data_IF_712055429106
#
_entry.id   IF_712055429106
#
_cell.length_a   1.000
_cell.length_b   1.000
_cell.length_c   1.000
_cell.angle_alpha   90.00
_cell.angle_beta   90.00
_cell.angle_gamma   90.00
#
_symmetry.space_group_name_H-M   'P 1'
#
loop_
_entity.id
_entity.type
_entity.pdbx_description
1 polymer ?
#
# COMPACT_ATOMS: atom_id res chain seq x y z
N UNK A 1 -11.35 -15.65 14.60
CA UNK A 1 -11.22 -13.94 14.96
C UNK A 1 -10.10 -13.71 14.21
N UNK A 2 -10.06 -12.39 13.72
CA UNK A 2 -9.01 -11.80 12.97
C UNK A 2 -8.27 -10.78 13.79
N UNK A 3 -7.09 -11.09 13.88
CA UNK A 3 -6.22 -10.03 14.58
C UNK A 3 -5.31 -9.31 14.07
N UNK A 4 -5.09 -8.02 14.72
CA UNK A 4 -4.24 -7.01 13.86
C UNK A 4 -2.87 -7.57 14.20
N UNK A 5 -2.31 -8.67 14.47
CA UNK A 5 -0.93 -9.02 14.99
C UNK A 5 -0.19 -9.30 12.96
N UNK A 6 0.68 -8.51 13.09
CA UNK A 6 1.09 -8.94 11.66
C UNK A 6 2.23 -9.85 11.62
N UNK A 7 2.10 -10.84 10.99
CA UNK A 7 3.06 -11.93 10.64
C UNK A 7 3.85 -11.83 9.71
N UNK A 8 5.32 -11.52 9.20
CA UNK A 8 5.95 -12.10 7.63
C UNK A 8 6.74 -13.63 7.69
N UNK A 9 5.95 -14.07 6.56
CA UNK A 9 6.06 -15.40 6.11
C UNK A 9 7.00 -15.51 4.72
N UNK A 10 7.83 -17.09 5.36
CA UNK A 10 8.41 -16.91 4.06
C UNK A 10 7.75 -18.01 3.26
N UNK A 11 7.90 -18.12 1.99
CA UNK A 11 7.31 -19.43 0.50
C UNK A 11 7.24 -20.66 1.61
N UNK A 12 8.11 -20.76 2.10
CA UNK A 12 8.37 -22.59 2.80
C UNK A 12 7.13 -21.98 3.35
N UNK A 13 7.09 -21.18 4.74
CA UNK A 13 5.84 -21.32 6.19
C UNK A 13 4.76 -21.42 5.91
N UNK A 14 4.39 -20.22 4.47
CA UNK A 14 3.28 -19.72 3.70
C UNK A 14 2.28 -21.36 3.43
N UNK A 15 3.43 -22.51 3.09
CA UNK A 15 2.84 -23.19 2.31
C UNK A 15 1.91 -24.72 3.70
N UNK A 16 2.01 -23.93 4.53
CA UNK A 16 1.37 -24.98 6.31
C UNK A 16 0.24 -23.90 6.54
N UNK A 17 0.23 -23.11 6.11
CA UNK A 17 -0.91 -22.13 6.40
C UNK A 17 -2.21 -21.91 5.44
N UNK A 18 -3.51 -21.95 6.09
CA UNK A 18 -4.42 -21.66 5.13
C UNK A 18 -4.87 -19.76 5.51
N UNK A 19 -4.57 -19.69 3.81
CA UNK A 19 -4.76 -18.10 3.87
C UNK A 19 -5.71 -17.20 3.61
N UNK A 20 -6.74 -16.43 3.74
CA UNK A 20 -7.80 -15.92 3.30
C UNK A 20 -7.73 -14.66 3.10
N UNK A 21 -8.23 -14.35 1.78
CA UNK A 21 -8.34 -13.24 1.41
C UNK A 21 -8.83 -12.01 1.47
N UNK A 22 -7.97 -10.63 1.57
CA UNK A 22 -8.30 -9.93 2.06
C UNK A 22 -9.83 -9.31 1.97
N UNK A 23 -10.43 -9.49 1.17
CA UNK A 23 -11.85 -9.04 1.02
C UNK A 23 -12.78 -10.14 1.59
N UNK A 24 -12.68 -10.94 2.05
CA UNK A 24 -13.54 -12.00 3.28
C UNK A 24 -14.33 -11.45 3.83
N UNK A 25 -15.98 -11.37 4.05
CA UNK A 25 -16.86 -10.74 4.81
C UNK A 25 -16.45 -10.91 6.06
N UNK A 26 -16.54 -10.18 6.78
CA UNK A 26 -16.45 -9.88 8.44
C UNK A 26 -17.37 -9.26 9.25
N UNK A 27 -17.50 -9.69 10.51
CA UNK A 27 -18.80 -9.55 11.40
C UNK A 27 -17.53 -7.55 12.37
N UNK A 28 -18.20 -7.04 13.01
CA UNK A 28 -17.64 -5.94 13.57
C UNK A 28 -16.94 -6.71 14.93
N UNK A 29 -16.88 -7.65 15.13
CA UNK A 29 -16.25 -8.63 16.25
C UNK A 29 -15.15 -9.47 15.53
N UNK A 30 -14.44 -9.23 14.33
CA UNK A 30 -13.77 -9.19 13.58
C UNK A 30 -13.38 -10.97 13.16
N UNK A 31 -14.89 -11.51 13.05
CA UNK A 31 -15.25 -12.95 12.89
C UNK A 31 -15.12 -12.60 10.99
N UNK A 32 -14.98 -13.81 10.08
CA UNK A 32 -15.53 -14.49 9.00
C UNK A 32 -16.99 -15.00 9.23
N UNK A 33 -17.59 -14.02 8.22
CA UNK A 33 -19.07 -14.17 8.13
C UNK A 33 -19.85 -15.79 7.64
N UNK A 34 -19.03 -15.57 6.57
CA UNK A 34 -19.36 -17.01 5.53
C UNK A 34 -19.27 -18.29 5.77
N UNK A 35 -20.03 -19.07 5.71
CA UNK A 35 -19.66 -20.74 5.81
C UNK A 35 -18.59 -21.06 5.02
N UNK A 36 -18.15 -21.10 4.00
CA UNK A 36 -17.15 -21.08 3.43
C UNK A 36 -16.54 -19.70 2.56
N UNK A 37 -15.36 -19.59 2.84
CA UNK A 37 -14.28 -18.16 2.77
C UNK A 37 -13.54 -19.06 1.62
N UNK A 38 -13.17 -17.75 0.77
CA UNK A 38 -12.20 -18.27 -0.36
C UNK A 38 -10.34 -17.69 0.44
N UNK A 39 -9.87 -18.92 -0.04
CA UNK A 39 -8.80 -19.27 0.87
C UNK A 39 -7.34 -20.10 -0.38
N UNK A 40 -6.17 -18.99 -0.35
CA UNK A 40 -5.31 -19.91 -0.91
C UNK A 40 -4.52 -21.19 0.41
N UNK A 41 -4.33 -22.04 -0.24
CA UNK A 41 -3.05 -23.06 0.57
C UNK A 41 -2.46 -23.79 -0.75
N UNK A 42 -1.32 -24.15 -0.52
CA UNK A 42 -0.08 -25.05 -1.16
C UNK A 42 -0.55 -24.32 -2.85
N UNK A 43 -0.46 -23.02 -2.96
CA UNK A 43 -0.81 -22.58 -4.13
C UNK A 43 -1.66 -22.55 -4.94
N UNK A 44 -3.17 -23.51 -4.55
CA UNK A 44 -4.47 -23.21 -4.49
C UNK A 44 -4.96 -22.60 -4.28
N UNK A 45 -6.66 -22.45 -5.49
CA UNK A 45 -7.23 -21.28 -4.57
C UNK A 45 -8.97 -22.02 -4.28
N UNK A 46 -9.24 -22.31 -2.83
CA UNK A 46 -10.34 -23.41 -2.50
C UNK A 46 -11.28 -22.36 -1.92
N UNK A 47 -12.26 -22.94 -1.26
CA UNK A 47 -12.94 -22.36 -0.07
C UNK A 47 -13.01 -23.58 1.28
N UNK A 48 -12.97 -23.12 1.96
CA UNK A 48 -12.57 -23.88 3.26
C UNK A 48 -13.60 -22.92 4.64
N UNK A 49 -13.91 -23.75 5.32
CA UNK A 49 -14.59 -23.10 6.54
C UNK A 49 -13.99 -21.86 7.27
N UNK A 50 -14.37 -21.24 8.17
CA UNK A 50 -13.76 -20.03 8.72
C UNK A 50 -12.60 -20.72 9.87
N UNK A 51 -12.98 -22.03 10.27
CA UNK A 51 -12.40 -22.91 11.36
C UNK A 51 -11.12 -23.25 11.05
N UNK A 52 -10.79 -23.49 9.63
CA UNK A 52 -9.34 -23.86 9.19
C UNK A 52 -8.90 -22.82 8.45
N UNK A 53 -9.28 -21.63 8.55
CA UNK A 53 -8.48 -20.39 8.28
C UNK A 53 -7.61 -19.87 9.21
N UNK A 54 -6.06 -20.08 9.22
CA UNK A 54 -4.91 -19.99 10.08
C UNK A 54 -4.71 -18.18 10.08
N UNK A 55 -4.58 -17.65 8.79
CA UNK A 55 -4.07 -16.59 8.81
C UNK A 55 -5.15 -15.49 7.34
N UNK A 56 -4.77 -14.26 7.06
CA UNK A 56 -5.44 -13.55 6.48
C UNK A 56 -4.79 -12.41 5.50
N UNK A 57 -5.15 -12.02 4.40
CA UNK A 57 -3.80 -11.20 3.41
C UNK A 57 -4.29 -9.65 4.30
N UNK A 58 -3.76 -8.93 4.63
CA UNK A 58 -3.43 -7.37 4.76
C UNK A 58 -4.00 -6.86 3.90
N UNK A 59 -3.60 -6.82 2.91
CA UNK A 59 -4.48 -5.54 2.02
C UNK A 59 -4.41 -6.69 0.25
N UNK A 60 -5.51 -5.57 -0.71
CA UNK A 60 -5.91 -5.92 -1.62
C UNK A 60 -4.55 -5.74 -2.73
N UNK A 61 -4.00 -4.76 -2.35
CA UNK A 61 -3.06 -3.74 -2.91
C UNK A 61 -1.28 -4.99 -2.71
N UNK A 62 -1.57 -5.72 -1.84
CA UNK A 62 -0.01 -6.43 -1.91
C UNK A 62 0.08 -7.46 -2.74
N UNK A 63 -0.60 -7.56 -3.55
CA UNK A 63 -0.19 -8.39 -4.74
C UNK A 63 0.25 -7.78 -5.70
N UNK A 64 0.29 -6.32 -6.32
CA UNK A 64 0.66 -5.41 -7.13
C UNK A 64 1.91 -4.56 -6.67
N UNK A 65 2.65 -4.35 -7.99
CA UNK A 65 3.89 -3.86 -7.69
C UNK A 65 3.45 -2.15 -7.32
N UNK A 66 4.61 -1.47 -6.82
CA UNK A 66 4.12 0.05 -7.07
C UNK A 66 3.22 0.96 -8.01
N UNK A 67 3.80 0.38 -9.56
CA UNK A 67 3.33 1.09 -10.68
C UNK A 67 2.27 0.91 -10.95
N UNK A 68 1.60 -0.85 -10.95
CA UNK A 68 0.62 -1.29 -10.83
C UNK A 68 -0.45 -0.73 -9.78
N UNK A 69 0.01 -0.19 -8.60
CA UNK A 69 -1.04 0.67 -8.00
C UNK A 69 -1.53 1.53 -8.03
N UNK A 70 -0.55 2.50 -9.06
CA UNK A 70 -0.73 4.03 -9.73
C UNK A 70 -2.22 4.04 -10.92
N UNK A 71 -2.57 2.78 -10.72
CA UNK A 71 -3.52 2.85 -12.10
C UNK A 71 -5.10 2.67 -11.51
N UNK A 72 -5.86 3.70 -11.52
CA UNK A 72 -7.31 3.47 -11.19
C UNK A 72 -8.09 2.10 -11.85
N UNK A 73 -9.13 1.96 -11.38
CA UNK A 73 -9.94 0.57 -12.07
C UNK A 73 -9.13 -0.81 -12.23
N UNK A 74 -7.85 -0.75 -11.72
CA UNK A 74 -7.20 -1.70 -12.68
C UNK A 74 -7.79 -3.43 -12.16
N UNK A 75 -8.75 -3.58 -11.35
CA UNK A 75 -9.28 -4.60 -11.68
C UNK A 75 -10.82 -4.83 -13.08
N UNK A 76 -10.59 -3.62 -13.43
CA UNK A 76 -11.27 -3.51 -14.67
C UNK A 76 -10.64 -3.83 -16.13
N UNK A 77 -9.25 -3.65 -16.14
CA UNK A 77 -8.46 -3.74 -16.75
C UNK A 77 -7.82 -5.11 -17.03
N UNK A 78 -7.35 -5.59 -18.16
CA UNK A 78 -6.88 -6.75 -18.55
C UNK A 78 -5.14 -6.81 -18.10
N UNK A 79 -4.28 -7.88 -17.93
CA UNK A 79 -3.44 -8.40 -17.55
C UNK A 79 -1.66 -7.49 -18.60
N UNK A 80 -2.39 -7.90 -19.57
CA UNK A 80 -1.36 -7.24 -20.21
C UNK A 80 -1.51 -5.58 -20.79
N UNK A 81 -2.84 -5.07 -20.73
CA UNK A 81 -3.00 -3.57 -20.75
C UNK A 81 -2.27 -3.17 -19.10
N UNK A 82 -2.64 -3.55 -18.23
CA UNK A 82 -2.39 -3.46 -16.76
C UNK A 82 -0.64 -3.11 -16.89
N UNK A 83 -0.30 -3.81 -17.51
CA UNK A 83 1.81 -4.81 -17.96
C UNK A 83 1.72 -2.78 -18.91
N UNK A 84 1.53 -2.83 -19.57
CA UNK A 84 1.71 -2.01 -20.74
C UNK A 84 2.00 -0.57 -20.06
N UNK A 85 0.26 -0.60 -19.57
CA UNK A 85 0.57 1.16 -18.73
C UNK A 85 1.65 0.99 -17.63
N UNK A 86 1.53 -0.06 -16.61
CA UNK A 86 2.83 -0.01 -15.79
C UNK A 86 4.35 0.50 -16.02
N UNK A 87 4.32 -0.01 -17.34
CA UNK A 87 5.85 0.11 -18.71
C UNK A 87 5.65 1.70 -18.94
N UNK A 88 4.82 2.33 -19.37
CA UNK A 88 4.89 3.28 -19.87
C UNK A 88 4.48 4.94 -19.07
N UNK A 89 4.26 4.11 -17.66
CA UNK A 89 3.99 5.86 -17.18
C UNK A 89 5.61 5.33 -16.21
N UNK A 90 6.77 5.05 -16.29
CA UNK A 90 8.21 5.25 -16.05
C UNK A 90 8.31 5.85 -17.21
N UNK A 91 8.31 5.66 -18.26
CA UNK A 91 9.05 6.49 -19.36
C UNK A 91 8.08 8.04 -19.51
N UNK A 92 7.32 8.55 -18.41
CA UNK A 92 6.92 9.80 -18.86
C UNK A 92 7.50 10.64 -18.09
N UNK A 93 7.76 11.65 -19.35
CA UNK A 93 8.54 12.79 -19.03
C UNK A 93 8.39 13.72 -18.07
N UNK A 94 8.78 14.80 -17.15
CA UNK A 94 8.39 15.78 -16.15
C UNK A 94 7.48 16.66 -17.22
N UNK A 95 6.45 17.09 -17.08
CA UNK A 95 6.22 18.13 -17.66
C UNK A 95 6.47 19.81 -16.77
N UNK A 96 6.72 21.10 -17.36
CA UNK A 96 7.01 22.17 -17.21
C UNK A 96 6.41 22.52 -15.95
N UNK A 97 4.86 22.42 -16.08
CA UNK A 97 4.04 22.72 -14.90
C UNK A 97 3.44 21.23 -14.37
N UNK A 98 3.43 20.77 -12.90
CA UNK A 98 3.22 19.73 -12.39
C UNK A 98 1.79 19.80 -12.44
N UNK A 99 1.03 19.00 -12.80
CA UNK A 99 0.11 18.94 -12.23
C UNK A 99 -0.84 17.45 -11.25
N UNK A 100 -1.64 17.72 -10.82
CA UNK A 100 -2.35 16.44 -9.70
C UNK A 100 -3.32 16.00 -11.00
N UNK A 101 -3.28 14.38 -10.54
CA UNK A 101 -3.45 13.52 -11.33
C UNK A 101 -5.64 13.90 -10.48
N UNK A 102 -6.71 14.06 -11.19
CA UNK A 102 -7.79 14.07 -11.05
C UNK A 102 -8.54 12.79 -10.10
N UNK A 103 -7.84 11.82 -11.04
CA UNK A 103 -8.30 10.52 -10.53
C UNK A 103 -7.07 9.39 -9.98
N UNK A 104 -7.05 9.16 -8.74
CA UNK A 104 -5.74 8.66 -8.30
C UNK A 104 -6.73 7.56 -6.80
N UNK A 105 -5.24 6.51 -7.05
CA UNK A 105 -5.15 5.49 -5.97
C UNK A 105 -5.05 5.70 -4.39
N UNK A 106 -4.58 7.02 -4.18
CA UNK A 106 -3.87 7.03 -2.72
C UNK A 106 -2.03 7.01 -2.96
N UNK A 107 -1.60 6.14 -3.96
CA UNK A 107 -0.53 5.81 -3.46
C UNK A 107 0.50 6.73 -4.05
N UNK A 108 -0.36 7.82 -4.94
CA UNK A 108 1.24 9.11 -5.13
C UNK A 108 1.42 9.76 -4.05
N UNK A 109 0.71 9.58 -2.91
CA UNK A 109 1.50 10.74 -1.78
C UNK A 109 2.93 9.52 -1.42
N UNK A 110 3.07 8.42 -1.58
CA UNK A 110 3.69 7.43 -0.87
C UNK A 110 4.95 7.42 -1.53
N UNK A 111 4.65 7.31 -2.95
CA UNK A 111 5.50 7.38 -4.00
C UNK A 111 6.07 8.71 -3.92
N UNK A 112 5.57 9.84 -4.02
CA UNK A 112 5.82 11.23 -4.32
C UNK A 112 7.31 11.75 -2.80
N UNK A 113 6.73 11.19 -1.40
CA UNK A 113 7.71 11.06 -0.53
C UNK A 113 8.73 9.96 -0.80
N UNK A 114 8.26 9.17 -0.68
CA UNK A 114 9.72 7.70 -0.24
C UNK A 114 10.89 7.80 -1.69
N UNK A 115 10.26 8.67 -3.25
CA UNK A 115 11.02 8.44 -4.10
C UNK A 115 12.78 9.18 -3.73
N UNK A 116 12.66 10.31 -2.83
CA UNK A 116 13.60 11.03 -2.64
C UNK A 116 13.87 12.47 -3.13
N UNK A 117 12.71 12.65 -4.50
CA UNK A 117 12.49 13.45 -5.12
C UNK A 117 11.97 14.78 -4.42
N UNK A 118 11.06 14.64 -3.57
CA UNK A 118 10.78 15.56 -2.58
C UNK A 118 11.14 15.91 -1.46
N UNK A 119 11.58 17.27 -1.21
CA UNK A 119 12.29 17.80 0.26
C UNK A 119 11.57 17.41 1.25
N UNK A 120 11.78 16.86 2.24
CA UNK A 120 10.73 16.34 3.38
C UNK A 120 11.71 16.91 4.79
N UNK A 121 10.57 17.95 5.72
CA UNK A 121 11.53 18.14 6.74
C UNK A 121 11.35 17.02 7.37
N UNK A 122 12.53 17.33 8.50
CA UNK A 122 13.37 16.26 9.60
C UNK A 122 12.47 16.29 10.73
N UNK A 123 11.91 17.74 11.35
CA UNK A 123 11.39 17.83 12.84
C UNK A 123 10.38 18.58 12.15
N UNK A 124 9.43 18.67 12.97
CA UNK A 124 8.40 19.60 13.51
C UNK A 124 8.95 21.25 13.51
N UNK A 125 8.13 22.11 12.87
CA UNK A 125 8.38 23.27 13.32
C UNK A 125 7.58 24.41 12.09
N UNK A 126 8.11 25.84 12.53
CA UNK A 126 7.26 26.77 11.26
C UNK A 126 8.23 27.58 10.46
N UNK A 127 8.18 27.73 9.38
CA UNK A 127 8.66 28.52 8.32
C UNK A 127 9.15 29.77 8.93
N UNK A 128 10.34 29.95 8.87
CA UNK A 128 10.70 31.08 9.25
C UNK A 128 11.17 32.23 8.42
N UNK A 129 11.44 31.91 6.80
CA UNK A 129 12.06 32.12 5.45
C UNK A 129 11.75 30.87 3.92
N UNK A 130 11.10 31.94 3.03
CA UNK A 130 11.26 30.56 1.75
C UNK A 130 11.69 31.73 0.76
N UNK A 131 12.95 31.10 0.02
CA UNK A 131 12.83 31.81 -1.71
C UNK A 131 12.90 30.61 -2.45
N UNK A 132 13.04 30.41 -3.87
CA UNK A 132 13.24 29.40 -4.39
C UNK A 132 14.56 28.78 -4.64
N UNK A 133 15.83 28.77 -3.55
CA UNK A 133 16.82 28.38 -3.72
C UNK A 133 16.77 27.58 -1.92
N UNK A 134 16.12 27.64 -1.07
CA UNK A 134 16.44 27.13 0.18
C UNK A 134 14.70 27.84 1.03
N UNK A 135 14.53 26.81 2.01
CA UNK A 135 13.30 26.83 3.30
C UNK A 135 14.08 26.84 4.33
N UNK A 136 13.89 27.95 5.23
CA UNK A 136 14.31 28.14 6.12
C UNK A 136 13.49 27.98 7.67
N UNK A 137 13.36 26.44 8.34
CA UNK A 137 12.32 25.66 9.18
C UNK A 137 13.21 26.56 10.41
N UNK A 138 11.90 27.03 11.62
CA UNK A 138 12.60 27.05 12.95
C UNK A 138 11.94 26.12 13.47
N UNK A 139 12.90 25.03 14.03
CA UNK A 139 12.18 24.22 14.46
C UNK A 139 11.42 23.95 16.25
N UNK A 140 10.45 23.25 16.34
CA UNK A 140 9.63 23.36 17.54
C UNK A 140 10.53 23.30 18.86
N UNK A 141 10.46 23.43 19.77
CA UNK A 141 11.46 23.24 20.72
C UNK A 141 11.17 21.98 21.73
N UNK A 142 9.83 21.19 21.30
CA UNK A 142 9.99 19.89 21.70
C UNK A 142 10.70 18.38 20.93
N UNK A 143 10.83 19.31 19.58
CA UNK A 143 11.59 18.34 18.69
C UNK A 143 13.46 18.88 18.54
N UNK A 144 13.54 19.17 19.93
CA UNK A 144 15.08 20.06 19.89
C UNK A 144 15.73 18.88 20.83
N UNK A 145 16.58 17.19 20.74
CA UNK A 145 16.73 17.23 21.77
C UNK A 145 17.92 17.67 22.50
N UNK A 146 17.92 18.25 23.64
CA UNK A 146 19.21 18.88 24.68
C UNK A 146 19.90 17.55 24.82
N UNK A 147 21.21 17.88 24.39
CA UNK A 147 21.97 16.91 24.46
C UNK A 147 22.28 16.38 25.62
#
# INVERSE_FOLDING_TARGET
LVTEEIVFLSAIEEADHVIAQASAAMNDKQELIDELVAVRHLNEFTVKAPADVTLMDVSPKQVVSVAASLIPFLEHDDANRALMGSNMQRQAVPTLRADKPLVGTGMERNVARDSGVCVVARRGGVIDSVDASRIVVRVADDEVETG
#
